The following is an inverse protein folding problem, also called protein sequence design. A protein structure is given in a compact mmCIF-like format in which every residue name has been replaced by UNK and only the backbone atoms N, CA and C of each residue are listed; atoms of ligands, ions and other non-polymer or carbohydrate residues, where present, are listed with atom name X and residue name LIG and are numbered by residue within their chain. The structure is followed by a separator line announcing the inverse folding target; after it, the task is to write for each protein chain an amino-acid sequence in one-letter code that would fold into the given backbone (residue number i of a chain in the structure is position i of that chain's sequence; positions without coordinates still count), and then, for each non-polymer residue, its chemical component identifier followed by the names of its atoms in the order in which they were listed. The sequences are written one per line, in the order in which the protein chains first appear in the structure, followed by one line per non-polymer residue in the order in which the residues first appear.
data_IF_276720383222
#
_entry.id   IF_276720383222
#
_cell.length_a   1.000
_cell.length_b   1.000
_cell.length_c   1.000
_cell.angle_alpha   90.00
_cell.angle_beta   90.00
_cell.angle_gamma   90.00
#
_symmetry.space_group_name_H-M   'P 1'
#
loop_
_entity.id
_entity.type
_entity.pdbx_description
1 polymer ?
#
# COMPACT_ATOMS: atom_id res chain seq x y z
N UNK A 1 6.15 32.26 35.07
CA UNK A 1 6.65 30.98 35.69
C UNK A 1 5.61 29.57 35.29
N UNK A 2 4.44 29.93 35.65
CA UNK A 2 3.38 28.43 35.01
C UNK A 2 3.41 28.84 33.49
N UNK A 3 3.21 29.49 32.71
CA UNK A 3 2.86 30.14 31.70
C UNK A 3 4.19 29.69 30.41
N UNK A 4 5.37 30.14 31.25
CA UNK A 4 6.67 29.75 30.25
C UNK A 4 7.21 28.13 30.30
N UNK A 5 6.51 27.42 31.03
CA UNK A 5 6.68 26.10 31.06
C UNK A 5 6.12 25.21 30.28
N UNK A 6 4.62 25.86 30.17
CA UNK A 6 3.21 25.24 29.25
C UNK A 6 3.56 25.70 27.75
N UNK A 7 4.45 27.16 27.41
CA UNK A 7 4.68 27.17 26.36
C UNK A 7 6.35 26.63 25.64
N UNK A 8 6.78 25.85 26.52
CA UNK A 8 7.81 25.56 26.60
C UNK A 8 7.53 23.95 25.75
N UNK A 9 6.64 23.13 26.68
CA UNK A 9 6.04 22.00 26.25
C UNK A 9 4.93 22.25 25.40
N UNK A 10 4.60 22.96 24.86
CA UNK A 10 3.91 23.13 23.67
C UNK A 10 4.98 22.92 22.05
N UNK A 11 5.87 23.84 22.55
CA UNK A 11 6.94 23.84 21.59
C UNK A 11 7.66 22.39 21.27
N UNK A 12 7.98 21.59 22.30
CA UNK A 12 8.22 20.52 21.94
C UNK A 12 7.31 19.83 21.47
N UNK A 13 6.31 19.53 21.86
CA UNK A 13 5.42 18.77 21.20
C UNK A 13 5.00 19.30 19.75
N UNK A 14 5.19 20.59 19.14
CA UNK A 14 5.26 21.12 17.80
C UNK A 14 6.37 20.76 17.09
N UNK A 15 7.83 20.67 17.52
CA UNK A 15 8.46 20.53 17.46
C UNK A 15 8.72 18.46 16.65
N UNK A 16 8.37 17.95 17.95
CA UNK A 16 8.00 16.66 17.64
C UNK A 16 7.30 16.27 16.39
N UNK A 17 6.06 17.16 16.46
CA UNK A 17 4.86 16.89 15.22
C UNK A 17 5.75 17.06 13.49
N UNK A 18 6.40 17.87 13.72
CA UNK A 18 7.24 18.34 12.57
C UNK A 18 8.21 17.86 12.65
N UNK A 19 8.54 16.78 13.15
CA UNK A 19 9.99 16.06 12.75
C UNK A 19 9.13 14.56 12.06
N UNK A 20 8.22 14.23 12.77
CA UNK A 20 6.83 12.96 12.26
C UNK A 20 6.62 13.25 10.84
N UNK A 21 6.39 14.43 10.44
CA UNK A 21 5.58 15.06 8.90
C UNK A 21 6.88 14.91 8.25
N UNK A 22 7.89 15.66 8.71
CA UNK A 22 9.15 15.37 7.50
C UNK A 22 9.65 14.11 7.30
N UNK A 23 9.42 12.92 8.44
CA UNK A 23 10.06 12.10 8.13
C UNK A 23 8.66 11.15 7.33
N UNK A 24 7.36 11.39 7.22
CA UNK A 24 6.28 11.10 6.55
C UNK A 24 6.41 11.55 4.91
N UNK A 25 7.26 12.89 5.04
CA UNK A 25 7.11 13.12 3.70
C UNK A 25 8.63 12.42 3.01
N UNK A 26 9.14 12.58 3.63
CA UNK A 26 10.73 11.91 2.46
C UNK A 26 10.33 10.26 2.48
N UNK A 27 9.49 9.65 3.50
CA UNK A 27 9.10 8.14 3.14
C UNK A 27 8.26 8.04 1.90
N UNK A 28 7.13 9.10 1.72
CA UNK A 28 6.02 9.16 0.45
C UNK A 28 7.45 9.91 -0.76
N UNK A 29 7.81 10.44 -0.54
CA UNK A 29 8.91 10.74 -2.02
C UNK A 29 9.75 9.87 -2.12
N UNK A 30 10.17 8.56 -1.11
CA UNK A 30 11.05 7.19 -1.51
C UNK A 30 10.62 6.34 -2.60
N UNK A 31 9.20 6.18 -1.87
CA UNK A 31 7.95 5.57 -2.28
C UNK A 31 7.79 5.97 -3.91
N UNK A 32 7.54 7.00 -3.99
CA UNK A 32 7.15 7.99 -5.61
C UNK A 32 8.20 7.40 -5.98
N UNK A 33 9.55 7.89 -5.88
CA UNK A 33 10.48 7.73 -6.46
C UNK A 33 10.73 6.22 -6.92
N UNK A 34 10.82 5.01 -6.27
CA UNK A 34 10.64 3.42 -6.18
C UNK A 34 9.65 3.25 -7.56
N UNK A 35 8.78 3.81 -6.77
CA UNK A 35 7.65 3.41 -8.00
C UNK A 35 7.55 3.75 -9.43
N UNK A 36 8.51 4.86 -9.78
CA UNK A 36 8.74 5.70 -11.09
C UNK A 36 9.88 4.80 -11.55
N UNK A 37 11.16 4.22 -10.91
CA UNK A 37 12.11 3.25 -11.25
C UNK A 37 11.71 2.16 -11.83
N UNK A 38 10.68 1.58 -10.82
CA UNK A 38 10.11 0.18 -11.83
C UNK A 38 8.99 0.54 -13.18
N UNK A 39 8.51 1.88 -13.60
CA UNK A 39 7.76 2.32 -14.74
C UNK A 39 9.00 2.29 -15.65
N UNK A 40 9.87 3.34 -15.73
CA UNK A 40 11.33 3.53 -16.28
C UNK A 40 12.09 2.24 -17.33
N UNK A 41 12.26 1.56 -16.14
CA UNK A 41 12.42 -0.12 -15.93
C UNK A 41 11.63 -1.09 -16.59
N UNK A 42 10.62 -0.82 -16.78
CA UNK A 42 9.43 -1.57 -17.77
C UNK A 42 9.55 -1.07 -18.97
N UNK A 43 9.99 -0.17 -19.60
CA UNK A 43 9.78 0.78 -20.61
C UNK A 43 8.63 1.43 -20.51
N UNK A 44 7.76 1.32 -19.40
CA UNK A 44 6.43 1.69 -19.80
C UNK A 44 6.06 3.05 -20.34
N UNK A 45 5.86 3.35 -21.26
CA UNK A 45 5.40 4.76 -22.02
C UNK A 45 3.56 4.94 -22.19
N UNK A 46 2.81 4.24 -21.22
CA UNK A 46 1.44 4.64 -21.29
C UNK A 46 1.40 5.96 -20.06
N UNK A 47 0.57 6.55 -21.46
CA UNK A 47 0.59 8.18 -21.32
C UNK A 47 -0.87 8.14 -20.52
N UNK A 48 -1.51 6.97 -20.10
CA UNK A 48 -2.96 7.19 -19.54
C UNK A 48 -2.94 7.47 -17.81
N UNK A 49 -4.00 8.88 -17.73
CA UNK A 49 -3.02 9.38 -15.94
C UNK A 49 -3.90 8.61 -14.74
N UNK A 50 -4.92 7.54 -15.18
CA UNK A 50 -5.92 6.54 -15.04
C UNK A 50 -4.53 5.33 -14.23
N UNK A 51 -4.01 4.74 -15.64
CA UNK A 51 -3.16 4.00 -15.62
C UNK A 51 -1.86 4.40 -14.40
N UNK A 52 -1.48 5.50 -14.42
CA UNK A 52 -0.01 5.74 -13.37
C UNK A 52 -0.80 5.89 -12.16
N UNK A 53 -1.82 6.36 -11.87
CA UNK A 53 -2.87 6.60 -10.84
C UNK A 53 -3.11 5.18 -10.22
N UNK A 54 -3.56 4.07 -11.23
CA UNK A 54 -3.55 2.90 -10.32
C UNK A 54 -2.39 1.83 -10.25
N UNK A 55 -1.50 1.92 -10.56
CA UNK A 55 -0.50 1.38 -10.68
C UNK A 55 0.49 2.24 -9.65
N UNK A 56 0.76 3.71 -9.18
CA UNK A 56 0.76 4.03 -8.10
C UNK A 56 0.18 3.81 -6.28
N UNK A 57 -0.83 3.35 -6.52
CA UNK A 57 -1.91 2.92 -5.49
C UNK A 57 -1.61 1.64 -5.26
N UNK A 58 -1.47 0.62 -6.14
CA UNK A 58 -1.02 -0.98 -5.62
C UNK A 58 0.48 -1.38 -5.89
N UNK A 59 0.95 -0.52 -6.42
CA UNK A 59 2.78 -0.90 -6.36
C UNK A 59 3.03 0.13 -4.62
N UNK A 60 2.77 0.73 -4.35
CA UNK A 60 2.47 1.54 -2.91
C UNK A 60 1.57 0.49 -2.11
N UNK A 61 0.72 -0.11 -2.26
CA UNK A 61 -0.07 -1.08 -1.24
C UNK A 61 0.82 -2.06 -1.28
N UNK A 62 1.38 -2.65 -2.04
CA UNK A 62 2.64 -3.75 -2.12
C UNK A 62 3.68 -3.55 -1.60
N UNK A 63 4.41 -2.28 -1.54
CA UNK A 63 5.55 -1.66 -0.66
C UNK A 63 5.43 -1.88 0.73
N UNK A 64 4.07 -1.23 1.18
CA UNK A 64 3.44 -1.02 2.60
C UNK A 64 3.73 -2.04 3.18
N UNK A 65 3.10 -3.65 2.49
CA UNK A 65 2.94 -5.10 3.16
C UNK A 65 4.12 -5.73 3.18
N UNK A 66 5.50 -5.16 2.27
CA UNK A 66 6.89 -5.25 3.10
C UNK A 66 7.32 -4.79 4.34
N UNK A 67 8.16 -5.87 4.73
CA UNK A 67 8.62 -5.51 6.40
C UNK A 67 10.33 -4.54 6.23
N UNK A 68 10.50 -4.71 4.47
CA UNK A 68 11.64 -3.96 4.47
C UNK A 68 10.92 -3.44 2.70
N UNK A 69 11.63 -1.74 2.83
CA UNK A 69 11.34 -1.40 1.36
C UNK A 69 12.54 -2.02 0.45
N UNK A 70 12.78 -3.06 0.30
CA UNK A 70 13.59 -3.41 -0.13
C UNK A 70 12.61 -4.79 -1.71
N UNK A 71 13.09 -4.04 -2.99
CA UNK A 71 12.17 -5.24 -4.00
C UNK A 71 13.21 -5.29 -4.95
N UNK A 72 13.53 -6.91 -5.31
CA UNK A 72 14.56 -6.97 -6.25
C UNK A 72 14.22 -7.12 -7.39
N UNK A 73 15.06 -6.32 -8.49
CA UNK A 73 14.69 -6.12 -9.91
C UNK A 73 13.68 -7.04 -10.78
N UNK A 74 13.72 -8.30 -10.11
CA UNK A 74 12.88 -9.29 -10.92
C UNK A 74 11.39 -9.32 -10.35
N UNK A 75 11.59 -9.50 -9.24
CA UNK A 75 10.53 -9.08 -8.18
C UNK A 75 9.06 -8.05 -8.26
N UNK A 76 10.16 -6.72 -8.76
CA UNK A 76 9.48 -5.85 -8.98
C UNK A 76 9.03 -5.99 -10.35
N UNK A 77 9.84 -6.35 -11.48
CA UNK A 77 9.02 -6.30 -12.79
C UNK A 77 8.17 -7.46 -12.55
N UNK A 78 7.94 -8.59 -12.06
CA UNK A 78 6.60 -9.45 -11.74
C UNK A 78 5.43 -8.72 -11.28
N UNK A 79 6.01 -7.92 -9.84
CA UNK A 79 4.50 -7.02 -9.41
C UNK A 79 3.86 -5.89 -10.81
N UNK A 80 5.30 -5.71 -11.27
CA UNK A 80 4.44 -4.09 -12.22
C UNK A 80 3.61 -5.28 -13.60
N UNK A 81 4.17 -6.28 -14.07
CA UNK A 81 3.14 -7.40 -14.73
C UNK A 81 1.87 -7.38 -14.21
N UNK A 82 1.52 -8.20 -13.01
CA UNK A 82 0.69 -8.48 -11.88
C UNK A 82 -0.42 -7.29 -12.23
N UNK A 83 0.26 -6.44 -11.69
CA UNK A 83 -0.59 -4.62 -11.46
C UNK A 83 -0.84 -4.38 -13.19
N UNK A 84 -0.17 -4.72 -14.39
CA UNK A 84 -0.36 -4.25 -15.63
C UNK A 84 -1.87 -5.50 -15.89
N UNK A 85 -1.57 -6.45 -15.88
CA UNK A 85 -2.64 -7.15 -15.96
C UNK A 85 -4.16 -6.88 -15.35
N UNK A 86 -4.18 -6.40 -13.87
CA UNK A 86 -5.14 -6.21 -13.07
C UNK A 86 -5.68 -4.93 -13.83
N UNK A 87 -4.82 -3.89 -14.57
CA UNK A 87 -5.50 -2.99 -14.96
C UNK A 87 -5.93 -2.88 -16.44
N UNK A 88 -5.97 -3.90 -17.37
CA UNK A 88 -6.36 -4.51 -18.31
C UNK A 88 -7.91 -4.96 -18.02
N UNK A 89 -8.12 -5.37 -16.73
CA UNK A 89 -9.14 -5.78 -16.68
C UNK A 89 -10.36 -4.15 -15.81
N UNK A 90 -9.35 -3.40 -15.25
CA UNK A 90 -10.24 -2.19 -14.65
C UNK A 90 -10.39 -1.47 -15.32
N UNK A 91 -9.53 -1.19 -16.60
CA UNK A 91 -10.16 -0.36 -18.01
C UNK A 91 -11.25 -1.08 -18.74
N UNK A 92 -11.58 -2.17 -18.71
CA UNK A 92 -12.17 -2.93 -19.39
C UNK A 92 -13.55 -2.68 -18.69
N UNK A 93 -13.90 -2.91 -17.45
CA UNK A 93 -14.87 -2.27 -16.26
C UNK A 93 -15.11 -0.63 -16.61
N UNK A 94 -14.25 0.13 -16.54
CA UNK A 94 -14.27 1.65 -16.71
C UNK A 94 -15.03 1.62 -18.24
N UNK A 95 -14.53 1.29 -18.83
CA UNK A 95 -15.27 1.46 -20.63
C UNK A 95 -16.54 0.57 -20.64
N UNK A 96 -16.85 0.01 -20.08
CA UNK A 96 -18.66 -1.43 -20.06
C UNK A 96 -19.44 -1.49 -19.02
N UNK A 97 -19.13 -0.62 -18.00
CA UNK A 97 -19.81 -0.66 -17.01
C UNK A 97 -21.35 -0.51 -17.06
N UNK A 98 -22.86 -0.79 -17.18
CA UNK A 98 -23.77 -0.50 -17.25
C UNK A 98 -23.97 0.16 -15.48
N UNK A 99 -23.31 0.72 -15.12
CA UNK A 99 -23.41 1.64 -13.67
C UNK A 99 -22.58 2.43 -13.78
N UNK A 100 -22.59 2.97 -14.84
CA UNK A 100 -21.90 4.37 -14.54
C UNK A 100 -20.65 4.72 -14.59
N UNK A 101 -20.07 5.95 -14.83
CA UNK A 101 -19.03 6.43 -14.28
C UNK A 101 -18.73 6.25 -13.00
N UNK A 102 -17.61 5.85 -12.55
CA UNK A 102 -16.82 5.47 -11.25
C UNK A 102 -16.56 7.14 -10.68
N UNK A 103 -17.23 7.40 -9.66
CA UNK A 103 -17.34 9.26 -9.35
C UNK A 103 -16.32 9.39 -8.35
N UNK A 104 -15.49 8.58 -7.75
CA UNK A 104 -14.20 8.82 -6.87
C UNK A 104 -13.28 7.61 -7.44
N UNK A 105 -12.90 7.24 -8.65
CA UNK A 105 -12.00 6.01 -9.31
C UNK A 105 -10.73 5.90 -7.94
N UNK A 106 -10.22 7.32 -6.89
CA UNK A 106 -9.10 6.89 -6.69
C UNK A 106 -9.41 6.20 -4.89
N UNK A 107 -10.64 6.31 -4.33
CA UNK A 107 -11.31 5.40 -3.35
C UNK A 107 -11.78 4.19 -4.32
N UNK A 108 -12.14 4.09 -5.86
CA UNK A 108 -12.15 2.39 -5.70
C UNK A 108 -11.00 1.87 -6.16
N UNK A 109 -9.54 2.87 -6.85
CA UNK A 109 -8.48 1.83 -6.97
C UNK A 109 -7.98 1.09 -5.54
N UNK A 110 -8.17 1.85 -4.72
CA UNK A 110 -7.88 1.22 -2.92
C UNK A 110 -9.00 -0.23 -2.19
N UNK A 111 -9.67 -0.60 -3.39
CA UNK A 111 -10.56 -1.30 -3.12
C UNK A 111 -10.51 -3.03 -3.88
N UNK A 112 -9.40 -2.62 -4.71
CA UNK A 112 -9.20 -3.75 -5.65
C UNK A 112 -7.52 -4.25 -5.32
N UNK A 113 -7.55 -5.00 -4.76
CA UNK A 113 -6.61 -5.98 -4.45
C UNK A 113 -6.28 -7.04 -5.47
N UNK A 114 -4.97 -6.77 -5.37
CA UNK A 114 -4.03 -8.04 -6.56
C UNK A 114 -3.45 -8.97 -5.01
N UNK A 115 -3.42 -10.17 -6.01
CA UNK A 115 -2.99 -11.43 -5.03
C UNK A 115 -1.40 -11.18 -5.21
N UNK A 116 -0.65 -10.44 -5.04
CA UNK A 116 0.85 -10.48 -5.11
C UNK A 116 1.21 -12.23 -4.32
N UNK A 117 2.41 -12.92 -5.49
CA UNK A 117 3.17 -14.07 -4.87
C UNK A 117 3.90 -13.53 -3.54
N UNK A 118 3.44 -13.18 -2.44
CA UNK A 118 4.27 -12.82 -0.87
C UNK A 118 5.05 -14.38 -0.68
N UNK A 119 6.23 -14.55 -0.07
CA UNK A 119 6.73 -15.70 0.30
C UNK A 119 5.98 -16.36 0.78
N UNK A 120 5.31 -17.38 1.62
CA UNK A 120 4.52 -18.31 1.94
C UNK A 120 5.66 -18.39 3.22
N UNK A 121 6.65 -18.48 3.06
CA UNK A 121 7.69 -18.99 3.72
C UNK A 121 8.35 -17.50 4.79
N UNK A 122 7.88 -16.35 4.64
CA UNK A 122 8.19 -15.45 5.05
C UNK A 122 7.16 -15.17 6.50
N UNK A 123 7.79 -15.86 7.61
CA UNK A 123 6.68 -15.58 9.04
C UNK A 123 6.12 -14.56 9.54
N UNK A 124 6.75 -13.33 8.59
CA UNK A 124 6.46 -11.89 9.25
C UNK A 124 5.70 -11.21 8.25
N UNK A 125 5.44 -11.58 6.59
CA UNK A 125 4.19 -11.52 6.17
C UNK A 125 3.20 -11.03 6.33
N UNK A 126 2.91 -9.82 7.03
CA UNK A 126 0.98 -8.83 7.48
C UNK A 126 0.69 -9.39 6.36
N UNK A 127 -0.37 -10.42 5.92
CA UNK A 127 -1.76 -9.68 5.45
C UNK A 127 -2.50 -8.30 5.65
N UNK A 128 -2.53 -7.27 4.88
CA UNK A 128 -3.35 -6.14 5.16
C UNK A 128 -4.85 -7.07 4.85
N UNK A 129 -5.71 -7.14 5.57
CA UNK A 129 -6.86 -6.93 5.16
C UNK A 129 -7.77 -5.60 5.89
N UNK A 130 -7.88 -5.00 5.01
CA UNK A 130 -8.69 -3.64 4.65
C UNK A 130 -10.14 -3.94 5.20
N UNK A 131 -10.24 -4.17 6.45
CA UNK A 131 -11.58 -4.54 6.85
C UNK A 131 -12.37 -3.09 6.46
N UNK A 132 -13.80 -3.28 6.12
CA UNK A 132 -14.50 -2.11 5.91
C UNK A 132 -14.53 -1.15 6.68
N UNK A 133 -14.36 -1.34 8.07
CA UNK A 133 -14.72 -0.32 8.69
C UNK A 133 -13.53 0.50 9.84
N UNK A 134 -12.64 0.71 8.59
CA UNK A 134 -11.24 1.23 8.98
C UNK A 134 -10.47 0.61 9.82
N UNK A 135 -10.74 -0.39 10.86
CA UNK A 135 -9.95 -1.30 11.56
C UNK A 135 -8.58 -1.48 10.97
N UNK A 136 -7.37 -1.50 11.11
CA UNK A 136 -6.10 -1.70 10.90
C UNK A 136 -5.82 -3.16 11.92
N UNK A 137 -6.04 -4.56 11.30
CA UNK A 137 -6.02 -5.72 12.10
C UNK A 137 -4.35 -6.23 11.53
N UNK A 138 -3.72 -6.00 12.30
CA UNK A 138 -2.60 -6.95 12.02
C UNK A 138 -2.59 -8.51 12.17
N UNK A 139 -2.92 -9.26 11.26
CA UNK A 139 -3.19 -11.18 11.31
C UNK A 139 -1.90 -11.18 11.46
N UNK A 140 -0.97 -11.75 12.27
CA UNK A 140 0.38 -12.69 12.01
C UNK A 140 -0.99 -14.31 12.15
N UNK A 141 -0.27 -14.59 10.72
CA UNK A 141 -0.67 -16.27 10.80
C UNK A 141 -0.08 -17.17 12.05
N UNK A 142 0.53 -16.74 12.86
CA UNK A 142 0.44 -17.31 14.17
C UNK A 142 -0.63 -17.59 15.22
N UNK A 143 -1.82 -17.33 15.05
CA UNK A 143 -2.95 -16.75 15.53
C UNK A 143 -4.21 -17.90 15.14
N UNK A 144 -3.87 -18.56 13.83
CA UNK A 144 -4.73 -19.93 12.98
C UNK A 144 -4.23 -20.97 13.27
N UNK A 145 -3.30 -20.93 14.39
CA UNK A 145 -3.02 -22.39 14.78
C UNK A 145 -3.35 -22.71 16.38
N UNK A 146 -3.51 -21.35 16.95
CA UNK A 146 -4.22 -21.95 18.28
C UNK A 146 -4.97 -22.51 18.54
N UNK A 147 -6.39 -22.42 17.33
CA UNK A 147 -7.62 -22.83 17.81
C UNK A 147 -7.93 -24.36 17.45
N UNK A 148 -6.83 -25.14 16.46
CA UNK A 148 -7.42 -26.28 15.62
C UNK A 148 -6.97 -27.45 16.46
N UNK A 149 -6.45 -27.32 17.60
CA UNK A 149 -5.80 -28.16 18.51
C UNK A 149 -6.69 -28.38 19.56
N UNK A 150 -7.92 -27.94 19.22
CA UNK A 150 -8.76 -29.17 20.85
C UNK A 150 -9.90 -29.96 19.87
N UNK A 151 -10.10 -30.16 19.08
CA UNK A 151 -11.21 -31.00 17.88
C UNK A 151 -9.97 -32.04 17.80
N UNK A 152 -9.71 -32.74 18.12
CA UNK A 152 -9.76 -34.72 18.36
C UNK A 152 -9.83 -34.88 19.86
N UNK A 153 -11.31 -35.72 20.16
CA UNK A 153 -11.67 -36.66 20.37
C UNK A 153 -13.39 -37.29 20.01
#
# INVERSE_FOLDING_TARGET
MKNDDDMQRFNERVAKISGVIKHMQNVRNALDTLCECFLVRANDNDEDPLWHRFYRVQMCSYLITKKDLSVTPPEGDMVHDLIRDAWVDVKDYMENSQFGPVSNVEQWFKTIHIDFPVDPFDPECTYFDGGLDGSVFLLSQNDTKKDLKNLSV
#
